data_IF_872901220536
#
_entry.id   IF_872901220536
#
_cell.length_a   1.000
_cell.length_b   1.000
_cell.length_c   1.000
_cell.angle_alpha   90.00
_cell.angle_beta   90.00
_cell.angle_gamma   90.00
#
_symmetry.space_group_name_H-M   'P 1'
#
loop_
_entity.id
_entity.type
_entity.pdbx_description
1 polymer ?
#
# COMPACT_ATOMS: atom_id res chain seq x y z
N UNK A 1 -22.14 -39.22 5.59
CA UNK A 1 -20.59 -38.77 5.26
C UNK A 1 -20.21 -38.12 4.08
N UNK A 2 -19.93 -37.09 3.41
CA UNK A 2 -19.42 -35.79 4.62
C UNK A 2 -19.48 -34.55 3.53
N UNK A 3 -19.67 -33.59 3.89
CA UNK A 3 -20.18 -31.99 2.75
C UNK A 3 -19.15 -32.38 2.01
N UNK A 4 -19.76 -32.37 0.45
CA UNK A 4 -19.63 -31.58 -0.63
C UNK A 4 -19.80 -29.99 -0.83
N UNK A 5 -18.94 -28.90 -0.55
CA UNK A 5 -18.73 -27.45 -0.47
C UNK A 5 -18.16 -26.73 0.03
N UNK A 6 -17.19 -25.56 -0.64
CA UNK A 6 -16.85 -24.59 0.28
C UNK A 6 -15.09 -24.84 -0.18
N UNK A 7 -14.41 -24.77 -0.97
CA UNK A 7 -13.17 -24.17 -1.51
C UNK A 7 -13.75 -22.62 -1.82
N UNK A 8 -13.29 -21.90 -0.83
CA UNK A 8 -13.82 -20.16 -0.19
C UNK A 8 -12.53 -19.81 0.43
N UNK A 9 -11.61 -20.27 -0.18
CA UNK A 9 -10.01 -19.42 0.06
C UNK A 9 -9.34 -19.52 -1.25
N UNK A 10 -9.16 -18.51 -1.50
CA UNK A 10 -8.22 -18.04 -2.52
C UNK A 10 -8.49 -16.76 -3.23
N UNK A 11 -9.17 -16.09 -3.03
CA UNK A 11 -9.44 -14.78 -4.00
C UNK A 11 -8.56 -13.82 -2.92
N UNK A 12 -8.57 -13.75 -1.75
CA UNK A 12 -8.24 -12.84 -0.88
C UNK A 12 -6.45 -12.71 -0.73
N UNK A 13 -5.80 -13.88 -0.76
CA UNK A 13 -4.76 -14.41 -0.41
C UNK A 13 -3.46 -13.99 -1.56
N UNK A 14 -4.47 -13.68 -3.05
CA UNK A 14 -3.74 -13.33 -4.49
C UNK A 14 -3.48 -11.90 -4.22
N UNK A 15 -4.13 -10.88 -3.67
CA UNK A 15 -4.31 -9.60 -3.16
C UNK A 15 -2.72 -8.88 -2.57
N UNK A 16 -2.60 -10.38 -1.14
CA UNK A 16 -1.89 -9.92 -0.91
C UNK A 16 -0.27 -9.96 -1.50
N UNK A 17 -0.32 -10.98 -2.18
CA UNK A 17 1.02 -11.40 -3.11
C UNK A 17 1.50 -9.99 -4.22
N UNK A 18 0.83 -9.63 -4.79
CA UNK A 18 0.47 -8.92 -5.80
C UNK A 18 1.24 -7.27 -5.13
N UNK A 19 0.64 -7.08 -3.89
CA UNK A 19 1.34 -6.18 -3.02
C UNK A 19 2.76 -6.09 -3.01
N UNK A 20 3.77 -6.76 -3.28
CA UNK A 20 5.02 -7.00 -3.12
C UNK A 20 5.74 -6.37 -3.68
N UNK A 21 5.40 -5.08 -5.03
CA UNK A 21 6.06 -4.40 -5.73
C UNK A 21 6.60 -3.11 -4.78
N UNK A 22 5.29 -2.58 -3.88
CA UNK A 22 6.11 -1.72 -2.84
C UNK A 22 7.28 -2.13 -1.93
N UNK A 23 8.51 -2.61 -3.01
CA UNK A 23 9.54 -3.10 -2.12
C UNK A 23 10.25 -3.29 -0.96
N UNK A 24 10.46 -4.19 -0.01
CA UNK A 24 11.21 -4.03 1.33
C UNK A 24 12.23 -3.27 1.33
N UNK A 25 12.84 -2.48 0.23
CA UNK A 25 13.72 -1.61 0.01
C UNK A 25 13.54 0.13 0.27
N UNK A 26 12.23 -0.14 0.04
CA UNK A 26 11.78 1.76 0.71
C UNK A 26 11.25 1.69 2.66
N UNK A 27 11.80 0.37 3.17
CA UNK A 27 11.12 0.63 4.66
C UNK A 27 11.14 1.67 5.46
N UNK A 28 9.85 2.45 5.70
CA UNK A 28 10.87 3.81 6.66
C UNK A 28 11.11 3.22 7.96
N UNK A 29 12.05 3.31 8.31
CA UNK A 29 12.39 3.96 9.69
C UNK A 29 11.13 4.50 10.38
N UNK A 30 10.07 3.40 11.42
CA UNK A 30 9.26 4.59 12.04
C UNK A 30 9.52 4.93 13.30
N UNK A 31 9.97 6.66 12.86
CA UNK A 31 10.41 7.01 14.15
C UNK A 31 9.40 7.77 15.55
N UNK A 32 9.33 7.00 16.24
CA UNK A 32 8.51 7.46 17.56
C UNK A 32 8.34 9.00 17.87
N UNK A 33 7.10 9.85 17.43
CA UNK A 33 7.36 11.73 18.13
C UNK A 33 6.10 11.56 18.58
N UNK A 34 5.58 10.56 19.68
CA UNK A 34 3.94 10.94 20.29
C UNK A 34 4.49 9.83 21.34
N UNK A 35 3.13 9.49 21.98
CA UNK A 35 2.70 7.71 22.62
C UNK A 35 2.41 7.27 21.61
N UNK A 36 3.04 6.42 20.93
CA UNK A 36 2.72 5.63 19.78
C UNK A 36 1.42 4.25 20.45
N UNK A 37 0.44 4.35 19.74
CA UNK A 37 -0.89 3.37 20.17
C UNK A 37 -0.43 1.96 20.02
N UNK A 38 0.61 1.90 18.99
CA UNK A 38 0.72 0.42 18.91
C UNK A 38 2.66 -0.27 18.39
N UNK A 39 3.15 -0.72 18.80
CA UNK A 39 4.14 -0.83 18.48
C UNK A 39 4.88 -0.83 17.07
N UNK A 40 6.08 -0.53 16.76
CA UNK A 40 6.28 -0.07 15.59
C UNK A 40 6.33 -0.98 14.42
N UNK A 41 6.26 -2.35 14.49
CA UNK A 41 5.94 -3.48 13.17
C UNK A 41 4.18 -3.85 13.49
N UNK A 42 3.71 -3.30 13.98
CA UNK A 42 2.03 -3.38 14.12
C UNK A 42 1.38 -2.19 12.98
N UNK A 43 2.21 -1.10 14.06
CA UNK A 43 1.96 -0.19 12.79
C UNK A 43 1.95 -0.43 11.38
N UNK A 44 3.25 -0.57 10.70
CA UNK A 44 4.11 -0.57 9.26
C UNK A 44 2.97 -1.69 8.67
N UNK A 45 3.02 -3.03 9.51
CA UNK A 45 2.14 -3.81 8.76
C UNK A 45 0.48 -3.09 8.33
N UNK A 46 -0.04 -2.43 9.42
CA UNK A 46 -1.79 -1.71 9.29
C UNK A 46 -1.62 -0.86 7.89
N UNK A 47 -0.34 0.38 8.00
CA UNK A 47 -0.38 1.01 7.16
C UNK A 47 0.31 0.62 5.44
N UNK A 48 1.24 -0.66 5.66
CA UNK A 48 1.83 -0.78 4.25
C UNK A 48 0.08 -1.39 3.58
N UNK A 49 -0.73 -1.57 4.31
CA UNK A 49 -1.93 -2.56 3.51
C UNK A 49 -2.73 -1.21 3.28
N UNK A 50 -2.68 -0.37 4.01
CA UNK A 50 -3.52 1.24 3.50
C UNK A 50 -2.63 1.58 1.73
N UNK A 51 -1.46 1.90 2.17
CA UNK A 51 -0.44 2.34 1.31
C UNK A 51 -0.53 1.23 0.16
N UNK A 52 -0.54 0.08 -0.21
CA UNK A 52 -0.90 -0.55 -0.94
C UNK A 52 -2.13 -0.91 -2.01
N UNK A 53 -2.99 -0.23 -1.08
CA UNK A 53 -4.40 -0.11 -1.47
C UNK A 53 -4.63 1.30 -2.54
N UNK A 54 -3.74 2.75 -1.55
CA UNK A 54 -4.08 3.37 -2.49
C UNK A 54 -3.08 3.50 -3.64
N UNK A 55 -2.14 2.88 -3.35
CA UNK A 55 -0.90 2.37 -5.05
C UNK A 55 -1.89 2.05 -6.08
N UNK A 56 -2.83 0.85 -5.86
CA UNK A 56 -3.67 0.86 -7.01
C UNK A 56 -5.12 1.36 -7.40
N UNK A 57 -5.56 1.65 -6.39
CA UNK A 57 -6.38 2.49 -6.83
C UNK A 57 -5.36 4.18 -7.78
N UNK A 58 -4.68 4.75 -7.37
CA UNK A 58 -3.99 5.54 -7.57
C UNK A 58 -3.47 5.14 -9.53
N UNK A 59 -3.05 4.09 -9.85
CA UNK A 59 -2.63 3.64 -11.01
C UNK A 59 -3.74 3.06 -11.78
N UNK A 60 -4.89 2.96 -11.07
CA UNK A 60 -6.87 2.15 -11.98
C UNK A 60 -6.96 3.81 -12.11
N UNK A 61 -6.86 5.15 -11.92
CA UNK A 61 -7.44 5.98 -11.92
C UNK A 61 -6.24 6.71 -13.11
N UNK A 62 -5.12 6.42 -12.94
CA UNK A 62 -4.08 6.70 -14.47
C UNK A 62 -4.25 6.19 -15.00
N UNK A 63 -4.68 5.12 -15.32
CA UNK A 63 -5.44 4.30 -16.69
C UNK A 63 -6.75 4.20 -17.38
N UNK A 64 -7.48 5.09 -16.41
CA UNK A 64 -8.76 5.51 -16.51
C UNK A 64 -9.00 6.93 -17.31
N UNK A 65 -7.86 7.54 -16.86
CA UNK A 65 -7.29 8.74 -17.29
C UNK A 65 -6.65 9.09 -19.08
N UNK A 66 -6.08 7.98 -19.01
CA UNK A 66 -5.23 7.35 -20.16
C UNK A 66 -6.27 6.78 -21.21
N UNK A 67 -7.31 6.33 -20.99
CA UNK A 67 -8.59 5.68 -22.05
C UNK A 67 -9.27 7.24 -22.17
N UNK A 68 -9.00 8.31 -21.75
CA UNK A 68 -9.58 9.45 -22.29
C UNK A 68 -8.88 9.97 -22.96
N UNK A 69 -7.79 10.43 -22.59
CA UNK A 69 -6.92 11.13 -23.57
C UNK A 69 -6.20 10.37 -24.68
N UNK A 70 -6.22 9.14 -24.40
CA UNK A 70 -5.54 7.86 -25.45
C UNK A 70 -3.97 7.80 -24.75
N UNK A 71 -3.07 8.72 -24.03
CA UNK A 71 -2.04 8.82 -23.60
C UNK A 71 -1.64 8.12 -22.24
N UNK A 72 -1.02 7.17 -22.31
CA UNK A 72 -0.38 5.98 -20.88
C UNK A 72 1.03 6.08 -21.10
N UNK A 73 1.67 6.96 -19.98
CA UNK A 73 3.21 6.93 -19.43
C UNK A 73 3.17 5.41 -18.80
N UNK A 74 3.41 4.43 -18.41
CA UNK A 74 3.80 3.71 -17.58
C UNK A 74 4.51 4.27 -16.55
N UNK A 75 5.36 5.20 -16.66
CA UNK A 75 6.73 5.50 -15.72
C UNK A 75 6.43 6.69 -14.83
N UNK A 76 5.26 7.09 -15.77
CA UNK A 76 4.71 8.31 -15.14
C UNK A 76 3.67 8.00 -13.82
N UNK A 77 2.63 6.68 -14.42
CA UNK A 77 1.70 5.85 -13.96
C UNK A 77 2.37 5.31 -12.33
N UNK A 78 3.64 4.68 -12.62
CA UNK A 78 4.44 4.14 -11.58
C UNK A 78 4.40 4.95 -10.74
N UNK A 79 5.16 6.59 -10.74
CA UNK A 79 5.69 7.32 -10.01
C UNK A 79 4.58 8.04 -9.45
N UNK A 80 3.54 8.14 -9.83
CA UNK A 80 2.30 9.24 -9.38
C UNK A 80 1.31 7.88 -8.41
N UNK A 81 1.54 6.69 -8.90
CA UNK A 81 1.02 5.51 -7.57
C UNK A 81 1.90 5.37 -6.46
N UNK A 82 3.04 5.33 -6.43
CA UNK A 82 3.87 5.32 -5.44
C UNK A 82 4.14 6.82 -4.93
N UNK A 83 4.01 7.74 -5.02
CA UNK A 83 3.62 8.91 -4.38
C UNK A 83 2.63 8.68 -3.74
N UNK A 84 1.74 8.39 -4.16
CA UNK A 84 -0.27 8.23 -3.45
C UNK A 84 0.09 7.24 -2.56
N UNK A 85 0.76 6.12 -2.73
CA UNK A 85 0.76 5.19 -1.74
C UNK A 85 1.80 5.39 -0.16
N UNK A 86 2.52 6.41 -0.78
CA UNK A 86 3.58 6.88 0.64
C UNK A 86 3.03 7.45 0.76
N UNK A 87 2.26 9.03 0.19
CA UNK A 87 1.51 9.86 1.64
C UNK A 87 0.28 8.90 2.32
N UNK A 88 -0.27 7.95 1.62
CA UNK A 88 -1.30 7.31 2.37
C UNK A 88 -0.52 6.74 3.53
N UNK A 89 0.81 6.05 3.84
CA UNK A 89 2.02 5.39 4.82
C UNK A 89 2.04 6.17 5.65
N UNK A 90 2.26 7.43 5.36
CA UNK A 90 2.70 9.01 6.30
C UNK A 90 1.47 9.21 6.71
N UNK A 91 0.75 9.21 5.97
CA UNK A 91 -0.54 9.87 7.35
C UNK A 91 -1.36 9.02 8.37
N UNK A 92 -0.70 7.65 8.04
CA UNK A 92 -1.39 6.34 8.69
C UNK A 92 -0.29 6.10 9.64
N UNK A 93 0.62 6.68 9.49
CA UNK A 93 2.29 6.50 10.90
C UNK A 93 2.16 7.67 11.36
N UNK A 94 1.33 8.54 10.76
CA UNK A 94 1.39 9.86 12.28
C UNK A 94 0.44 9.25 12.78
N UNK A 95 -0.72 9.12 12.31
CA UNK A 95 -2.08 8.73 13.49
C UNK A 95 -1.92 7.79 14.84
N UNK A 96 -0.44 6.57 13.79
CA UNK A 96 0.05 5.54 15.08
C UNK A 96 0.85 6.61 15.83
N UNK A 97 1.26 7.94 15.77
CA UNK A 97 1.97 8.29 16.71
C UNK A 97 3.90 8.18 15.94
N UNK A 98 3.97 8.14 14.68
CA UNK A 98 5.32 7.53 14.00
C UNK A 98 5.33 8.90 13.50
N UNK A 99 6.61 9.50 12.93
CA UNK A 99 7.06 9.76 11.69
C UNK A 99 8.22 8.74 10.77
N UNK A 100 7.33 8.54 9.63
CA UNK A 100 8.11 7.31 8.81
C UNK A 100 9.56 8.41 8.12
N UNK A 101 10.69 7.57 8.70
CA UNK A 101 11.44 8.23 7.98
C UNK A 101 12.51 7.18 7.04
N UNK A 102 12.87 7.94 5.77
CA UNK A 102 13.22 6.79 4.44
C UNK A 102 14.11 6.98 4.01
N UNK A 103 15.45 6.25 3.94
CA UNK A 103 16.60 6.03 3.62
C UNK A 103 16.79 6.63 2.20
N UNK A 104 17.86 7.14 1.86
CA UNK A 104 17.81 8.35 0.67
C UNK A 104 18.66 7.69 -0.38
#
# INVERSE_FOLDING_TARGET
MKARTQVVISMVAVAVILAGCVTYADKPVLYPVGSPVNPPFVAHVMCIGEANAMYGEAMQQYKLRAQITGDYDSAEAEALSRGAARRQYDACASSEGYRAVYDR
#
